data_IF_245018874650
#
_entry.id   IF_245018874650
#
_cell.length_a   1.000
_cell.length_b   1.000
_cell.length_c   1.000
_cell.angle_alpha   90.00
_cell.angle_beta   90.00
_cell.angle_gamma   90.00
#
_symmetry.space_group_name_H-M   'P 1'
#
loop_
_entity.id
_entity.type
_entity.pdbx_description
1 polymer ?
#
# COMPACT_ATOMS: atom_id res chain seq x y z
N UNK A 1 7.51 27.83 -2.92
CA UNK A 1 6.86 26.77 -3.99
C UNK A 1 5.56 26.23 -2.76
N UNK A 2 4.56 26.16 -3.09
CA UNK A 2 3.48 25.21 -2.09
C UNK A 2 3.73 23.86 -2.31
N UNK A 3 3.28 23.54 -0.71
CA UNK A 3 4.04 21.89 -0.72
C UNK A 3 3.01 21.00 -1.92
N UNK A 4 1.80 21.49 -2.29
CA UNK A 4 1.70 20.38 -3.36
C UNK A 4 2.53 20.30 -4.52
N UNK A 5 3.29 21.52 -5.54
CA UNK A 5 3.94 21.32 -6.13
C UNK A 5 5.23 20.82 -6.26
N UNK A 6 5.86 20.61 -5.01
CA UNK A 6 6.71 19.72 -4.72
C UNK A 6 6.26 18.18 -4.93
N UNK A 7 5.00 17.71 -4.27
CA UNK A 7 4.86 16.29 -4.90
C UNK A 7 4.40 16.55 -5.66
N UNK A 8 3.85 17.05 -7.01
CA UNK A 8 3.91 16.80 -8.45
C UNK A 8 5.34 16.72 -8.86
N UNK A 9 6.45 17.73 -8.66
CA UNK A 9 7.79 17.21 -9.55
C UNK A 9 8.61 16.54 -8.78
N UNK A 10 8.59 16.18 -7.44
CA UNK A 10 8.78 14.37 -6.88
C UNK A 10 8.25 13.28 -7.85
N UNK A 11 6.93 13.18 -7.91
CA UNK A 11 6.17 12.40 -8.60
C UNK A 11 6.67 12.20 -10.42
N UNK A 12 6.81 12.89 -10.78
CA UNK A 12 7.36 13.30 -12.25
C UNK A 12 8.23 12.05 -13.04
N UNK A 13 9.30 12.01 -11.94
CA UNK A 13 10.17 11.00 -12.61
C UNK A 13 9.79 9.90 -12.86
N UNK A 14 8.45 9.13 -12.16
CA UNK A 14 8.05 7.85 -12.10
C UNK A 14 6.99 7.92 -13.04
N UNK A 15 6.35 8.49 -13.19
CA UNK A 15 5.10 8.43 -14.57
C UNK A 15 5.67 7.52 -15.69
N UNK A 16 6.41 7.64 -16.33
CA UNK A 16 7.02 7.37 -17.12
C UNK A 16 7.44 5.55 -16.94
N UNK A 17 7.49 5.08 -15.91
CA UNK A 17 7.86 3.97 -15.96
C UNK A 17 6.16 3.02 -15.56
N UNK A 18 5.35 4.04 -15.54
CA UNK A 18 3.90 3.12 -15.65
C UNK A 18 3.54 2.77 -17.15
N UNK A 19 3.55 0.93 -16.85
CA UNK A 19 2.95 0.62 -18.31
C UNK A 19 1.63 0.50 -18.61
N UNK A 20 1.89 0.90 -20.17
CA UNK A 20 0.33 1.35 -20.25
C UNK A 20 -0.58 1.99 -19.51
N UNK A 21 0.02 3.43 -19.28
CA UNK A 21 -0.42 4.81 -18.14
C UNK A 21 -1.82 5.33 -18.74
N UNK A 22 -1.85 5.01 -20.13
CA UNK A 22 -3.18 5.63 -20.95
C UNK A 22 -4.34 5.31 -20.64
N UNK A 23 -4.54 3.45 -19.83
CA UNK A 23 -5.27 2.89 -19.56
C UNK A 23 -6.23 3.83 -18.12
N UNK A 24 -5.34 4.24 -17.83
CA UNK A 24 -5.54 5.22 -16.38
C UNK A 24 -6.50 6.64 -16.59
N UNK A 25 -6.60 7.00 -17.96
CA UNK A 25 -7.71 7.87 -18.42
C UNK A 25 -9.11 7.64 -17.81
N UNK A 26 -9.90 8.77 -17.31
CA UNK A 26 -11.09 8.66 -16.87
C UNK A 26 -11.39 7.57 -16.08
N UNK A 27 -10.48 6.86 -15.55
CA UNK A 27 -10.77 5.93 -14.44
C UNK A 27 -11.29 6.59 -13.14
N UNK A 28 -11.92 5.43 -12.44
CA UNK A 28 -12.11 6.27 -11.18
C UNK A 28 -11.78 4.76 -10.03
N UNK A 29 -10.49 5.67 -8.86
CA UNK A 29 -9.70 4.55 -8.07
C UNK A 29 -10.83 4.89 -6.93
N UNK A 30 -10.80 3.56 -6.22
CA UNK A 30 -10.94 3.50 -4.58
C UNK A 30 -9.24 3.00 -3.95
N UNK A 31 -9.14 4.13 -3.24
CA UNK A 31 -7.42 3.82 -2.73
C UNK A 31 -7.65 3.81 -0.65
N UNK A 32 -7.37 2.26 -0.50
CA UNK A 32 -7.99 2.32 1.03
C UNK A 32 -6.04 2.73 1.67
N UNK A 33 -6.06 3.21 2.87
CA UNK A 33 -4.38 3.59 3.13
C UNK A 33 -4.02 4.87 2.60
N UNK A 34 -4.94 5.37 2.12
CA UNK A 34 -4.28 6.86 1.09
C UNK A 34 -3.41 7.65 2.19
N UNK A 35 -3.10 8.36 3.05
CA UNK A 35 -2.63 8.36 4.37
C UNK A 35 -1.49 8.02 5.01
N UNK A 36 -0.72 6.78 4.20
CA UNK A 36 -0.07 5.66 4.81
C UNK A 36 0.87 6.11 3.60
N UNK A 37 2.36 5.45 3.29
CA UNK A 37 3.32 5.80 2.87
C UNK A 37 3.25 5.10 1.55
N UNK A 38 2.65 4.25 1.01
CA UNK A 38 2.32 3.44 -0.53
C UNK A 38 1.38 4.24 -0.90
N UNK A 39 0.38 3.79 0.01
CA UNK A 39 -0.97 4.92 -0.78
C UNK A 39 -0.88 6.25 -1.00
N UNK A 40 -0.44 6.84 -0.58
CA UNK A 40 -0.22 8.35 -0.33
C UNK A 40 0.25 8.61 -1.94
N UNK A 41 1.76 7.89 -2.24
CA UNK A 41 2.23 8.01 -3.40
C UNK A 41 1.84 7.20 -4.59
N UNK A 42 0.89 6.93 -4.14
CA UNK A 42 0.01 5.84 -5.67
C UNK A 42 -0.87 7.21 -5.72
N UNK A 43 -1.38 7.97 -4.80
CA UNK A 43 -2.08 8.86 -5.11
C UNK A 43 -1.03 10.34 -5.55
N UNK A 44 0.35 10.85 -5.24
CA UNK A 44 0.74 11.50 -5.83
C UNK A 44 0.69 11.38 -7.68
N UNK A 45 0.91 10.19 -8.05
CA UNK A 45 1.46 10.16 -8.94
C UNK A 45 -0.07 10.32 -10.34
N UNK A 46 -1.35 9.37 -9.55
CA UNK A 46 -2.34 9.68 -9.65
C UNK A 46 -3.08 11.37 -10.26
N UNK A 47 -2.56 12.18 -8.99
CA UNK A 47 -2.49 13.79 -8.83
C UNK A 47 -1.52 14.33 -10.29
N UNK A 48 -0.40 13.83 -10.06
CA UNK A 48 0.32 14.15 -11.35
C UNK A 48 -0.52 14.30 -12.55
N UNK A 49 -1.12 12.95 -13.22
CA UNK A 49 -1.43 12.60 -14.20
C UNK A 49 -2.42 13.63 -14.55
N UNK A 50 -3.70 13.66 -13.32
CA UNK A 50 -4.93 14.97 -13.46
C UNK A 50 -4.34 16.04 -13.87
N UNK A 51 -3.30 16.81 -12.80
CA UNK A 51 -2.80 18.19 -12.93
C UNK A 51 -2.22 18.54 -14.06
N UNK A 52 -1.41 17.47 -14.71
CA UNK A 52 -0.22 17.58 -15.62
C UNK A 52 -0.49 17.14 -16.75
N UNK A 53 -1.08 15.97 -16.82
CA UNK A 53 -1.49 15.47 -17.96
C UNK A 53 -3.10 15.07 -18.64
N UNK A 54 -3.86 16.05 -17.61
CA UNK A 54 -5.39 15.85 -17.43
C UNK A 54 -6.41 14.56 -18.06
N UNK A 55 -6.19 13.43 -17.49
CA UNK A 55 -6.60 12.60 -17.46
C UNK A 55 -7.44 11.72 -16.99
N UNK A 56 -8.00 13.46 -16.42
CA UNK A 56 -9.78 13.03 -15.61
C UNK A 56 -10.07 11.58 -15.03
N UNK A 57 -8.70 11.24 -13.91
CA UNK A 57 -9.05 10.15 -13.26
C UNK A 57 -9.68 10.81 -12.19
N UNK A 58 -10.83 9.90 -11.73
CA UNK A 58 -11.59 10.23 -10.41
C UNK A 58 -11.20 9.58 -8.63
N UNK A 59 -10.77 10.46 -7.94
CA UNK A 59 -10.16 9.51 -6.97
C UNK A 59 -10.58 9.39 -5.84
N UNK A 60 -11.49 8.24 -5.13
CA UNK A 60 -11.97 8.18 -3.86
C UNK A 60 -10.64 7.58 -2.23
N UNK A 61 -10.21 8.96 -1.83
CA UNK A 61 -9.21 8.60 -0.81
C UNK A 61 -10.35 8.05 0.42
N UNK A 62 -10.10 6.92 0.39
CA UNK A 62 -10.20 6.03 2.11
C UNK A 62 -9.60 5.93 3.30
N UNK A 63 -10.08 7.10 4.09
CA UNK A 63 -9.05 6.78 5.55
C UNK A 63 -9.47 7.18 6.48
N UNK A 64 -8.87 6.92 7.75
CA UNK A 64 -9.39 7.05 9.06
C UNK A 64 -9.69 8.28 9.92
N UNK A 65 -8.48 9.49 9.40
CA UNK A 65 -8.25 10.86 9.56
C UNK A 65 -8.44 11.80 8.02
N UNK A 66 -9.42 12.26 8.06
CA UNK A 66 -9.25 13.44 6.97
C UNK A 66 -8.47 14.55 7.10
N UNK A 67 -7.93 14.85 8.20
CA UNK A 67 -7.37 16.03 9.08
C UNK A 67 -5.84 15.67 8.43
N UNK A 68 -5.41 14.14 8.25
CA UNK A 68 -3.98 14.33 7.82
C UNK A 68 -4.06 14.10 6.21
N UNK A 69 -5.12 14.07 5.12
CA UNK A 69 -5.10 14.17 4.10
C UNK A 69 -5.24 15.17 3.37
N UNK A 70 -6.09 16.22 4.09
CA UNK A 70 -6.24 17.55 4.13
C UNK A 70 -5.49 18.46 4.42
N UNK A 71 -4.44 18.23 5.29
CA UNK A 71 -3.18 18.48 5.04
C UNK A 71 -1.81 18.30 4.33
N UNK A 72 -2.25 17.21 3.66
CA UNK A 72 -0.77 16.53 2.83
C UNK A 72 -1.31 17.43 1.61
N UNK A 73 -2.77 17.11 0.91
CA UNK A 73 -3.44 17.40 -0.32
C UNK A 73 -3.70 18.65 -0.34
N UNK A 74 -3.87 19.53 0.70
CA UNK A 74 -4.46 20.56 0.21
C UNK A 74 -5.92 21.43 -0.64
N UNK A 75 -5.04 22.18 -1.75
CA UNK A 75 -6.09 22.78 -2.16
C UNK A 75 -6.66 21.26 -3.42
N UNK A 76 -5.73 20.45 -3.77
CA UNK A 76 -6.27 19.26 -4.51
C UNK A 76 -7.33 18.43 -3.49
N UNK A 77 -7.38 18.77 -2.30
CA UNK A 77 -8.53 17.77 -1.83
C UNK A 77 -10.24 18.78 -2.08
N UNK A 78 -9.62 19.60 -2.25
CA UNK A 78 -11.16 20.27 -2.83
C UNK A 78 -11.76 20.47 -4.56
N UNK A 79 -10.80 19.29 -5.10
CA UNK A 79 -11.60 19.43 -6.82
C UNK A 79 -12.27 18.68 -6.42
N UNK A 80 -13.37 18.57 -7.25
CA UNK A 80 -14.13 17.40 -8.02
C UNK A 80 -14.21 16.11 -8.20
N UNK A 81 -12.78 15.61 -8.55
CA UNK A 81 -12.37 14.99 -8.96
C UNK A 81 -11.54 14.05 -7.92
N UNK A 82 -11.61 14.68 -6.61
CA UNK A 82 -11.32 14.05 -5.30
C UNK A 82 -12.11 14.21 -4.41
N UNK A 83 -12.56 12.29 -3.53
CA UNK A 83 -13.29 12.25 -2.82
C UNK A 83 -12.48 11.54 -1.51
N UNK A 84 -12.85 12.56 -0.15
CA UNK A 84 -12.49 11.83 0.95
C UNK A 84 -13.63 10.53 1.34
N UNK A 85 -13.20 9.52 1.68
CA UNK A 85 -13.94 8.44 1.81
C UNK A 85 -13.62 8.21 3.84
N UNK A 86 -15.14 8.32 4.24
CA UNK A 86 -14.54 7.69 5.64
C UNK A 86 -14.01 6.18 5.70
N UNK A 87 -13.29 5.55 6.02
CA UNK A 87 -12.78 3.99 5.86
C UNK A 87 -12.25 3.59 7.58
N UNK A 88 -12.32 2.60 8.28
CA UNK A 88 -11.63 1.93 9.45
C UNK A 88 -12.17 0.51 8.60
N UNK A 89 -10.48 0.06 8.80
CA UNK A 89 -10.41 -1.27 7.90
C UNK A 89 -11.10 -2.61 8.68
N UNK A 90 -11.28 -2.49 9.92
CA UNK A 90 -11.98 -3.07 11.34
C UNK A 90 -13.64 -2.73 11.82
N UNK A 91 -14.23 -2.01 10.77
CA UNK A 91 -15.43 -2.06 10.44
C UNK A 91 -16.11 -2.13 9.21
N UNK A 92 -17.53 -2.67 9.57
CA UNK A 92 -18.24 -2.12 7.99
C UNK A 92 -18.05 -1.27 7.16
N UNK A 93 -18.09 -1.29 5.47
CA UNK A 93 -18.03 -0.11 5.03
C UNK A 93 -19.62 -0.34 4.07
N UNK A 94 -19.94 1.23 3.94
CA UNK A 94 -21.14 1.24 3.09
C UNK A 94 -20.86 2.30 1.88
N UNK A 95 -19.51 1.71 1.10
CA UNK A 95 -19.36 2.69 -0.24
C UNK A 95 -20.42 2.23 -1.45
N UNK A 96 -21.10 3.18 -2.13
CA UNK A 96 -22.39 3.68 -2.79
C UNK A 96 -21.93 3.79 -4.20
N UNK A 97 -20.31 4.22 -4.01
CA UNK A 97 -19.76 5.06 -4.93
C UNK A 97 -19.09 3.47 -6.16
N UNK A 98 -19.07 3.92 -7.61
CA UNK A 98 -19.22 2.52 -8.47
C UNK A 98 -17.52 3.22 -9.25
N UNK A 99 -16.38 2.82 -8.62
CA UNK A 99 -15.06 2.84 -9.38
C UNK A 99 -14.71 1.58 -10.14
N UNK A 100 -13.79 2.02 -10.95
CA UNK A 100 -13.14 0.77 -11.96
C UNK A 100 -11.77 0.24 -11.21
N UNK A 101 -10.99 0.79 -10.32
CA UNK A 101 -10.07 0.13 -9.98
C UNK A 101 -10.16 0.15 -8.28
N UNK A 102 -9.74 -0.33 -7.32
CA UNK A 102 -9.42 -0.47 -6.16
C UNK A 102 -7.91 -0.98 -5.65
N UNK A 103 -7.29 0.00 -5.35
CA UNK A 103 -5.68 -0.30 -4.24
C UNK A 103 -6.38 -0.49 -3.11
N UNK A 104 -6.10 -1.90 -2.41
CA UNK A 104 -6.24 -1.85 -1.21
C UNK A 104 -4.57 -2.03 -0.53
N UNK A 105 -4.57 -0.74 0.06
CA UNK A 105 -3.48 -0.36 0.67
C UNK A 105 -3.02 -0.34 2.21
N UNK A 106 -4.44 -0.42 2.84
CA UNK A 106 -4.83 0.14 4.52
C UNK A 106 -4.11 -1.12 5.36
N UNK A 107 -3.24 -0.95 5.80
CA UNK A 107 -3.12 -2.10 7.09
C UNK A 107 -1.62 -1.36 8.01
N UNK A 108 -2.00 -1.68 9.25
CA UNK A 108 -1.03 -1.26 10.57
C UNK A 108 0.53 -2.53 9.96
N UNK A 109 1.42 -1.37 9.45
CA UNK A 109 2.68 -2.07 9.38
C UNK A 109 3.75 -1.20 10.02
N UNK A 110 3.69 -1.05 10.90
CA UNK A 110 4.71 -0.45 12.06
C UNK A 110 4.63 -1.86 12.76
N UNK A 111 6.29 -1.67 13.41
CA UNK A 111 6.80 -2.43 14.46
C UNK A 111 6.31 -2.58 15.39
N UNK A 112 6.26 -1.86 16.50
CA UNK A 112 5.87 -0.71 17.38
C UNK A 112 3.88 -1.19 17.39
N UNK A 113 2.94 -0.58 16.59
CA UNK A 113 1.92 -0.85 16.59
C UNK A 113 1.38 -2.33 16.25
N UNK A 114 2.39 -3.64 15.72
CA UNK A 114 2.07 -4.83 15.66
C UNK A 114 2.05 -4.84 17.02
N UNK A 115 3.08 -4.67 17.88
CA UNK A 115 3.65 -5.19 18.78
C UNK A 115 2.34 -4.91 20.08
N UNK A 116 1.90 -3.58 19.74
CA UNK A 116 0.76 -3.35 21.02
C UNK A 116 -0.70 -3.24 20.73
N UNK A 117 -1.35 -3.91 19.11
CA UNK A 117 -2.47 -3.91 18.96
C UNK A 117 -2.06 -5.15 18.14
N UNK A 118 -2.05 -6.38 18.60
CA UNK A 118 -1.73 -7.05 17.53
C UNK A 118 -3.10 -7.92 16.98
N UNK A 119 -4.20 -7.97 17.80
CA UNK A 119 -5.17 -8.47 17.45
C UNK A 119 -6.22 -7.29 16.31
N UNK A 120 -6.08 -5.91 16.62
CA UNK A 120 -6.15 -5.23 15.77
C UNK A 120 -5.78 -5.26 14.23
N UNK A 121 -4.44 -5.80 14.17
CA UNK A 121 -3.36 -5.63 13.14
C UNK A 121 -3.42 -7.03 12.43
N UNK A 122 -4.71 -8.13 13.01
CA UNK A 122 -4.77 -9.27 12.68
C UNK A 122 -6.20 -9.09 11.40
N UNK A 123 -7.05 -8.42 12.73
CA UNK A 123 -8.61 -8.14 12.06
C UNK A 123 -8.59 -7.41 10.74
N UNK A 124 -7.96 -6.21 10.73
CA UNK A 124 -7.52 -5.00 9.92
C UNK A 124 -7.26 -5.56 8.71
N UNK A 125 -6.47 -6.48 8.61
CA UNK A 125 -6.01 -7.24 7.30
C UNK A 125 -6.64 -8.04 6.59
N UNK A 126 -7.37 -9.03 7.91
CA UNK A 126 -8.37 -10.08 7.08
C UNK A 126 -9.86 -9.28 7.38
N UNK A 127 -10.42 -9.32 7.85
CA UNK A 127 -11.88 -7.74 8.05
C UNK A 127 -12.02 -7.21 7.05
N UNK A 128 -10.88 -6.06 7.38
CA UNK A 128 -10.91 -5.06 6.42
C UNK A 128 -11.06 -5.05 4.79
N UNK A 129 -9.80 -6.49 4.28
CA UNK A 129 -9.77 -6.72 3.05
C UNK A 129 -11.43 -7.37 2.77
N UNK A 130 -11.89 -8.43 3.26
CA UNK A 130 -13.17 -8.73 3.00
C UNK A 130 -14.03 -7.78 2.88
N UNK A 131 -14.06 -7.24 3.97
CA UNK A 131 -15.06 -5.58 3.43
C UNK A 131 -14.75 -5.28 1.84
N UNK A 132 -13.72 -4.76 1.45
CA UNK A 132 -13.33 -4.30 0.29
C UNK A 132 -13.71 -5.55 -0.82
N UNK A 133 -13.33 -6.31 -0.64
CA UNK A 133 -14.11 -7.53 -1.56
C UNK A 133 -15.18 -7.94 -1.91
N UNK A 134 -16.09 -7.50 -0.69
CA UNK A 134 -17.34 -7.78 -0.91
C UNK A 134 -17.84 -6.55 -1.65
N UNK A 135 -17.21 -5.57 -1.11
CA UNK A 135 -17.65 -4.17 -2.18
C UNK A 135 -17.00 -4.64 -3.80
N UNK A 136 -15.98 -4.89 -3.91
CA UNK A 136 -15.52 -4.97 -5.24
C UNK A 136 -16.44 -6.05 -5.98
N UNK A 137 -16.95 -7.11 -5.77
CA UNK A 137 -18.16 -7.59 -6.14
C UNK A 137 -19.62 -7.32 -6.66
N UNK A 138 -20.10 -6.69 -5.41
CA UNK A 138 -21.40 -5.88 -5.50
C UNK A 138 -21.47 -4.63 -6.32
N UNK A 139 -20.22 -4.02 -6.73
CA UNK A 139 -19.79 -3.06 -7.51
C UNK A 139 -19.17 -2.99 -8.77
N UNK A 140 -19.02 -4.38 -9.32
CA UNK A 140 -18.77 -4.92 -10.58
C UNK A 140 -17.05 -4.31 -10.73
N UNK A 141 -16.65 -3.95 -9.96
CA UNK A 141 -15.17 -3.32 -9.90
C UNK A 141 -13.82 -4.31 -10.50
N UNK A 142 -13.50 -3.79 -12.21
CA UNK A 142 -12.92 -4.26 -12.96
C UNK A 142 -11.62 -5.14 -12.84
N UNK A 143 -10.72 -4.18 -11.45
CA UNK A 143 -9.63 -4.82 -10.99
C UNK A 143 -9.36 -4.63 -9.15
N UNK A 144 -9.13 -5.96 -8.50
CA UNK A 144 -8.53 -5.46 -7.40
C UNK A 144 -7.15 -5.24 -6.93
N UNK A 145 -6.27 -4.51 -6.75
CA UNK A 145 -5.35 -4.76 -6.09
C UNK A 145 -4.35 -4.30 -4.81
N UNK A 146 -4.44 -5.65 -4.14
CA UNK A 146 -4.62 -5.78 -2.70
C UNK A 146 -2.95 -5.58 -2.62
N UNK A 147 -1.89 -4.89 -1.77
CA UNK A 147 -0.89 -4.76 -1.38
C UNK A 147 -0.56 -5.70 -0.30
N UNK A 148 -0.04 -6.36 -0.30
CA UNK A 148 0.34 -7.41 0.74
C UNK A 148 1.78 -6.82 0.88
N UNK A 149 2.43 -8.03 1.33
CA UNK A 149 3.94 -8.18 2.17
C UNK A 149 5.10 -8.49 2.00
N UNK A 150 6.72 -8.41 1.81
CA UNK A 150 7.48 -9.61 1.58
C UNK A 150 7.36 -10.39 2.85
N UNK A 151 6.77 -9.82 4.39
CA UNK A 151 7.18 -10.66 5.57
C UNK A 151 5.98 -12.26 5.36
N UNK A 152 5.18 -12.10 4.52
CA UNK A 152 4.57 -13.84 4.40
C UNK A 152 5.40 -14.08 4.10
N UNK A 153 7.14 -14.28 3.65
CA UNK A 153 7.86 -15.27 3.28
C UNK A 153 8.39 -15.63 4.72
N UNK A 154 8.10 -15.10 5.80
CA UNK A 154 8.80 -15.50 6.86
C UNK A 154 10.28 -15.63 6.98
N UNK A 155 10.59 -17.14 7.65
CA UNK A 155 12.06 -17.44 7.80
C UNK A 155 12.48 -18.50 7.01
N UNK A 156 13.22 -18.42 6.76
CA UNK A 156 14.34 -19.73 6.14
C UNK A 156 15.82 -20.24 6.92
N UNK A 157 16.34 -21.21 6.91
CA UNK A 157 17.52 -21.88 6.95
C UNK A 157 18.68 -21.66 6.39
N UNK A 158 18.17 -20.92 5.07
CA UNK A 158 19.26 -20.85 3.94
C UNK A 158 19.30 -19.24 3.93
N UNK A 159 20.71 -19.16 3.43
CA UNK A 159 21.03 -17.42 2.85
C UNK A 159 20.54 -17.31 1.33
N UNK A 160 19.88 -18.17 0.68
CA UNK A 160 19.15 -17.53 -0.35
C UNK A 160 18.01 -16.83 -0.46
N UNK A 161 17.70 -15.69 -1.42
CA UNK A 161 16.67 -14.89 -1.71
C UNK A 161 15.87 -16.00 -1.85
N UNK A 162 14.22 -15.31 -1.17
CA UNK A 162 13.01 -15.96 -1.67
C UNK A 162 12.40 -15.82 -2.96
N UNK A 163 11.60 -17.09 -3.40
CA UNK A 163 11.15 -17.15 -4.38
C UNK A 163 9.43 -16.54 -4.18
N UNK A 164 8.89 -16.42 -5.13
CA UNK A 164 7.20 -16.17 -5.08
C UNK A 164 6.56 -17.55 -4.45
N UNK A 165 6.83 -18.49 -4.42
CA UNK A 165 6.16 -19.55 -4.33
C UNK A 165 6.70 -20.18 -2.72
N UNK A 166 7.65 -19.55 -2.33
CA UNK A 166 8.74 -19.81 -0.89
C UNK A 166 7.37 -19.87 0.13
N UNK A 167 7.50 -20.48 1.06
CA UNK A 167 6.54 -20.49 2.39
C UNK A 167 7.68 -20.77 3.87
N UNK A 168 8.41 -19.61 3.96
CA UNK A 168 9.04 -20.13 5.37
C UNK A 168 8.42 -20.27 6.47
N UNK A 169 9.00 -20.44 7.43
CA UNK A 169 8.34 -20.76 9.30
C UNK A 169 7.97 -19.56 9.53
N UNK A 170 6.95 -19.01 9.96
CA UNK A 170 6.16 -18.10 11.16
C UNK A 170 6.36 -18.55 12.36
N UNK A 171 6.35 -18.29 13.42
CA UNK A 171 6.27 -18.58 15.03
C UNK A 171 4.91 -18.15 15.08
N UNK A 172 3.52 -19.24 15.11
CA UNK A 172 2.36 -18.93 15.64
C UNK A 172 1.93 -18.11 16.38
N UNK A 173 2.68 -18.08 17.64
CA UNK A 173 2.39 -18.31 18.73
C UNK A 173 3.00 -16.69 19.29
N UNK A 174 3.66 -16.03 18.71
CA UNK A 174 4.27 -14.73 18.82
C UNK A 174 3.45 -14.28 18.30
N UNK A 175 2.67 -13.26 19.19
CA UNK A 175 2.01 -11.56 19.18
C UNK A 175 2.49 -11.03 17.69
N UNK A 176 3.73 -11.05 17.40
CA UNK A 176 4.53 -10.39 16.21
C UNK A 176 3.98 -11.27 14.87
N UNK A 177 3.37 -12.43 15.03
CA UNK A 177 3.31 -13.04 13.50
C UNK A 177 1.62 -12.57 13.08
N UNK A 178 0.69 -11.65 14.15
CA UNK A 178 -0.52 -11.27 13.55
C UNK A 178 -0.32 -10.43 12.30
N UNK A 179 0.38 -10.00 12.38
CA UNK A 179 0.94 -9.23 10.71
C UNK A 179 1.23 -10.27 9.60
N UNK A 180 2.55 -10.89 9.61
CA UNK A 180 2.51 -11.48 8.74
C UNK A 180 1.69 -12.86 8.32
N UNK A 181 0.97 -13.35 9.21
CA UNK A 181 -0.28 -14.30 9.26
C UNK A 181 -1.54 -13.42 8.84
N UNK A 182 -1.84 -12.42 8.82
CA UNK A 182 -2.98 -11.34 8.28
C UNK A 182 -2.79 -11.49 7.14
N UNK A 183 -1.42 -11.33 6.44
CA UNK A 183 -1.06 -10.85 5.41
C UNK A 183 -1.06 -12.30 4.17
N UNK A 184 -0.52 -13.54 4.95
CA UNK A 184 -1.05 -14.76 4.70
C UNK A 184 -2.00 -15.06 4.16
N UNK A 185 -3.31 -14.89 5.63
CA UNK A 185 -4.75 -15.10 5.69
C UNK A 185 -5.54 -14.24 4.50
N UNK A 186 -5.37 -13.54 3.97
CA UNK A 186 -5.97 -12.31 3.21
C UNK A 186 -5.17 -12.67 1.92
N UNK A 187 -3.84 -12.91 1.41
CA UNK A 187 -3.50 -13.72 0.48
C UNK A 187 -4.74 -15.03 -0.21
N UNK A 188 -5.09 -15.80 0.65
CA UNK A 188 -5.83 -16.88 0.71
C UNK A 188 -7.23 -16.54 0.33
N UNK A 189 -7.49 -15.11 1.09
CA UNK A 189 -9.06 -14.55 0.83
C UNK A 189 -9.05 -14.15 -0.20
N UNK A 190 -8.05 -13.59 -1.03
CA UNK A 190 -7.73 -13.05 -2.28
C UNK A 190 -8.08 -14.09 -3.02
N UNK A 191 -7.87 -15.52 -3.27
CA UNK A 191 -7.66 -16.20 -4.34
C UNK A 191 -8.88 -16.99 -3.65
N UNK A 192 -9.58 -17.15 -2.87
CA UNK A 192 -11.02 -17.71 -2.31
C UNK A 192 -11.98 -16.99 -3.03
N UNK A 193 -11.57 -15.41 -3.33
CA UNK A 193 -12.95 -14.71 -4.36
C UNK A 193 -12.64 -14.45 -5.61
N UNK A 194 -11.25 -15.06 -5.76
CA UNK A 194 -11.09 -14.85 -7.22
C UNK A 194 -11.91 -16.33 -8.03
N UNK A 195 -11.70 -16.99 -7.02
CA UNK A 195 -12.38 -18.49 -7.67
C UNK A 195 -13.91 -18.86 -7.90
N UNK A 196 -14.07 -18.44 -6.73
CA UNK A 196 -15.75 -18.26 -5.96
C UNK A 196 -16.73 -17.79 -6.85
N UNK A 197 -16.18 -16.06 -6.85
CA UNK A 197 -16.42 -15.05 -7.51
C UNK A 197 -16.33 -14.79 -8.69
N UNK A 198 -15.00 -15.05 -9.47
CA UNK A 198 -14.84 -14.48 -10.50
C UNK A 198 -14.21 -12.98 -11.06
N UNK A 199 -13.71 -12.92 -9.52
CA UNK A 199 -12.97 -11.31 -8.99
C UNK A 199 -11.58 -11.39 -9.71
N UNK A 200 -11.34 -10.21 -10.65
CA UNK A 200 -10.06 -10.28 -10.95
C UNK A 200 -9.32 -9.14 -10.25
N UNK A 201 -8.38 -10.33 -9.09
CA UNK A 201 -7.73 -9.66 -8.12
C UNK A 201 -5.64 -9.81 -8.18
N UNK A 202 -5.16 -9.04 -8.44
CA UNK A 202 -3.71 -9.01 -8.52
C UNK A 202 -2.58 -8.39 -6.79
N UNK A 203 -2.20 -9.26 -6.45
CA UNK A 203 -1.10 -9.40 -5.43
C UNK A 203 -0.36 -8.59 -5.16
N UNK A 204 0.58 -7.55 -4.87
CA UNK A 204 1.97 -7.10 -4.50
C UNK A 204 2.47 -7.03 -3.16
N UNK A 205 3.80 -7.71 -3.30
CA UNK A 205 4.34 -8.41 -1.98
C UNK A 205 5.81 -7.23 -1.53
N UNK A 206 5.44 -5.41 -1.44
CA UNK A 206 6.08 -4.75 -1.14
C UNK A 206 7.30 -4.86 -0.07
N UNK A 207 8.90 -4.81 -0.78
CA UNK A 207 9.70 -5.47 0.69
C UNK A 207 9.72 -4.45 1.36
N UNK A 208 11.18 -3.92 1.97
CA UNK A 208 11.43 -2.59 2.41
C UNK A 208 10.89 -1.16 1.53
N UNK A 209 9.84 -0.39 2.23
CA UNK A 209 9.83 0.63 1.21
C UNK A 209 10.36 1.73 2.70
N UNK A 210 10.85 2.93 1.07
CA UNK A 210 11.27 3.68 2.00
C UNK A 210 11.53 4.91 1.16
N UNK A 211 11.22 6.55 1.90
CA UNK A 211 10.90 7.05 0.89
C UNK A 211 9.89 9.03 1.91
N UNK A 212 9.71 10.23 1.08
CA UNK A 212 8.64 10.66 2.07
C UNK A 212 7.76 10.34 2.86
N UNK A 213 6.91 11.06 3.31
CA UNK A 213 6.00 10.57 4.44
C UNK A 213 6.51 9.36 5.51
N UNK A 214 7.59 9.23 5.86
CA UNK A 214 7.83 8.09 7.19
C UNK A 214 7.54 9.68 8.48
N UNK A 215 6.82 8.94 9.17
CA UNK A 215 6.42 9.65 10.26
C UNK A 215 7.42 9.64 11.63
N UNK A 216 7.04 10.64 12.20
CA UNK A 216 8.61 10.67 13.42
C UNK A 216 8.18 9.88 14.60
N UNK A 217 7.22 8.80 14.32
CA UNK A 217 6.89 7.74 15.28
C UNK A 217 7.14 6.53 14.66
N UNK A 218 7.90 6.62 13.22
CA UNK A 218 8.21 5.61 12.70
C UNK A 218 9.54 5.06 13.52
N UNK A 219 9.42 3.47 13.40
CA UNK A 219 10.34 2.69 14.71
C UNK A 219 11.14 1.98 13.76
N UNK A 220 11.14 1.61 12.57
CA UNK A 220 11.87 1.26 11.66
C UNK A 220 13.26 1.87 11.16
N UNK A 221 14.29 0.77 11.40
CA UNK A 221 15.86 1.25 11.28
C UNK A 221 16.12 2.14 10.31
N UNK A 222 15.40 2.21 8.92
CA UNK A 222 15.95 3.60 7.74
C UNK A 222 15.43 4.67 8.36
N UNK A 223 13.69 4.72 8.58
CA UNK A 223 13.28 5.86 9.42
C UNK A 223 14.23 6.79 10.62
N UNK A 224 14.65 5.35 11.52
CA UNK A 224 15.51 6.06 12.43
C UNK A 224 16.85 6.60 12.03
N UNK A 225 16.95 5.99 11.58
CA UNK A 225 18.53 6.32 10.81
C UNK A 225 18.44 7.84 9.96
N UNK A 226 17.20 7.60 9.01
CA UNK A 226 17.53 9.39 8.64
C UNK A 226 17.14 10.80 9.65
N UNK A 227 16.00 10.36 10.68
CA UNK A 227 15.96 10.88 11.65
C UNK A 227 17.16 11.82 12.39
N UNK A 228 17.82 10.63 12.98
CA UNK A 228 19.30 10.86 13.73
C UNK A 228 20.27 11.54 12.75
N UNK A 229 20.37 11.06 11.61
CA UNK A 229 21.01 11.86 10.76
C UNK A 229 20.68 13.13 10.51
N UNK A 230 19.35 13.32 10.23
CA UNK A 230 19.01 15.02 10.43
C UNK A 230 18.80 15.74 11.23
N UNK A 231 19.18 15.10 12.41
CA UNK A 231 19.31 16.11 13.71
C UNK A 231 20.66 16.17 14.58
N UNK A 232 21.41 15.85 13.73
CA UNK A 232 22.80 15.50 14.23
C UNK A 232 23.10 14.81 15.07
N UNK A 233 22.06 13.14 15.30
CA UNK A 233 22.39 12.57 16.32
C UNK A 233 23.02 11.66 16.28
N UNK A 234 23.72 10.89 16.97
CA UNK A 234 24.49 9.29 16.83
C UNK A 234 23.59 8.43 16.10
N UNK A 235 24.22 7.66 15.10
CA UNK A 235 22.93 6.58 14.84
C UNK A 235 23.82 5.01 15.97
N UNK A 236 23.15 4.58 16.68
CA UNK A 236 23.36 3.75 17.99
C UNK A 236 22.60 2.28 16.92
N UNK A 237 23.26 1.68 16.72
CA UNK A 237 22.98 0.37 15.99
C UNK A 237 22.40 -0.78 16.99
N UNK A 238 20.99 -1.39 17.28
CA UNK A 238 20.76 -2.33 18.17
C UNK A 238 20.91 -3.67 17.73
N UNK A 239 21.56 -4.01 16.80
CA UNK A 239 22.38 -5.14 16.60
C UNK A 239 23.13 -5.51 15.71
N UNK A 240 23.74 -6.70 15.80
CA UNK A 240 25.31 -6.29 14.84
C UNK A 240 25.33 -6.20 13.46
N UNK A 241 24.24 -5.61 12.68
CA UNK A 241 24.07 -5.57 11.63
C UNK A 241 24.16 -6.35 10.64
N UNK A 242 23.93 -7.44 10.39
CA UNK A 242 24.72 -8.57 9.75
C UNK A 242 23.05 -8.82 8.64
N UNK A 243 21.92 -8.37 9.18
CA UNK A 243 20.84 -8.55 8.41
C UNK A 243 20.72 -7.44 6.54
N UNK A 244 20.71 -8.50 5.68
CA UNK A 244 20.73 -7.79 4.63
C UNK A 244 19.35 -7.56 4.13
N UNK A 245 19.10 -6.43 3.17
CA UNK A 245 17.62 -6.31 2.91
C UNK A 245 17.34 -5.22 2.06
N UNK A 246 16.71 -5.73 1.18
CA UNK A 246 16.47 -5.03 -0.27
C UNK A 246 15.21 -3.44 0.11
N UNK A 247 15.97 -2.70 -0.40
CA UNK A 247 15.12 -1.42 -0.23
C UNK A 247 14.44 -0.89 -1.75
N UNK A 248 13.07 -0.08 -1.42
CA UNK A 248 12.71 0.16 -3.30
C UNK A 248 11.94 1.12 -2.91
N UNK A 249 12.65 2.38 -3.21
CA UNK A 249 12.02 3.71 -3.47
C UNK A 249 10.73 4.25 -3.38
N UNK A 250 9.88 4.74 -2.68
CA UNK A 250 8.21 4.73 -2.77
C UNK A 250 7.81 5.11 -3.78
N UNK A 251 7.89 5.96 -4.78
CA UNK A 251 7.70 6.43 -6.00
C UNK A 251 7.87 5.15 -7.14
N UNK A 252 9.33 4.72 -6.75
CA UNK A 252 8.88 2.87 -7.78
C UNK A 252 8.13 2.15 -7.30
N UNK A 253 7.74 1.89 -6.05
CA UNK A 253 6.66 0.95 -5.32
C UNK A 253 5.46 1.18 -6.16
N UNK A 254 5.05 2.75 -5.84
CA UNK A 254 3.69 3.24 -6.33
C UNK A 254 3.66 3.17 -8.40
N UNK A 255 4.47 3.53 -8.89
CA UNK A 255 4.81 3.24 -10.32
C UNK A 255 4.83 1.47 -10.79
N UNK A 256 5.03 0.65 -9.86
CA UNK A 256 5.28 -0.80 -10.31
C UNK A 256 3.86 -1.46 -9.83
N UNK A 257 3.34 -0.90 -8.73
CA UNK A 257 1.91 -1.12 -8.28
C UNK A 257 1.06 -0.91 -9.34
N UNK A 258 1.07 0.85 -10.02
CA UNK A 258 0.02 0.86 -11.16
C UNK A 258 0.49 0.05 -11.87
N UNK A 259 1.39 -0.01 -12.51
CA UNK A 259 1.57 -1.48 -14.13
C UNK A 259 1.04 -2.61 -13.59
N UNK A 260 1.31 -3.28 -12.52
CA UNK A 260 0.90 -4.47 -11.53
C UNK A 260 -1.03 -4.45 -11.86
N UNK A 261 -1.49 -3.39 -11.46
CA UNK A 261 -2.87 -3.51 -11.61
C UNK A 261 -3.44 -3.21 -13.00
N UNK A 262 -2.42 -2.89 -13.76
CA UNK A 262 -2.97 -2.84 -15.22
C UNK A 262 -2.83 -3.60 -15.92
N UNK A 263 -1.43 -4.47 -15.86
CA UNK A 263 -0.99 -5.62 -16.54
C UNK A 263 -0.58 -6.80 -15.78
N UNK A 264 -1.06 -7.36 -14.84
CA UNK A 264 -0.74 -8.12 -13.84
C UNK A 264 -2.03 -9.31 -14.11
N UNK A 265 -2.21 -10.07 -14.45
CA UNK A 265 -2.58 -11.94 -14.40
C UNK A 265 -3.69 -11.86 -13.08
N UNK A 266 -4.87 -12.76 -13.45
CA UNK A 266 -5.28 -13.11 -12.31
C UNK A 266 -4.48 -13.73 -11.80
N UNK A 267 -4.70 -13.72 -9.58
CA UNK A 267 -3.82 -13.42 -8.62
C UNK A 267 -2.03 -13.94 -9.00
N UNK A 268 -1.91 -12.88 -10.07
CA UNK A 268 -0.44 -12.73 -10.10
C UNK A 268 -0.07 -11.99 -8.73
N UNK A 269 1.37 -12.62 -8.15
CA UNK A 269 2.27 -12.03 -7.29
C UNK A 269 3.42 -11.55 -7.74
N UNK A 270 3.44 -10.18 -7.55
CA UNK A 270 5.04 -9.62 -7.95
C UNK A 270 5.75 -9.49 -6.60
N UNK A 271 7.18 -9.56 -6.68
CA UNK A 271 7.37 -8.75 -5.62
C UNK A 271 8.47 -7.55 -6.02
N UNK A 272 7.81 -6.39 -5.72
CA UNK A 272 8.15 -5.20 -6.29
C UNK A 272 9.60 -4.83 -5.81
N UNK A 273 10.34 -5.68 -5.17
CA UNK A 273 11.64 -5.52 -4.87
C UNK A 273 12.63 -5.89 -6.03
N UNK A 274 12.22 -6.79 -6.95
CA UNK A 274 13.57 -6.95 -7.87
C UNK A 274 13.59 -5.93 -8.57
#
# INVERSE_FOLDING_TARGET
MPYCDKILEASEPFIDQIVKREDLKEKRFLITGATGMIGSSVLDLLLFLNERKQYGITIYAAVRNDSKIKKRYGIFAQKEYFHILPYDATKPIDFEYSVDYVIHAASNADPAAISKEPVETLMSNVFGLDQILQYAKRSSVQKTLFVSSSEIYGTNSTSKPFLEDDYGNIDLLNPRAAYPMGKRASETLCASYANEYDLNIVIARPGHIYGPTITDTDSRASAQFTRNALNHQDIIMKSAGTQLRSYCYVYDCASALLTILLNGCLLYTSDAAD
#
